data_IF_486329933581
#
_entry.id   IF_486329933581
#
_cell.length_a   1.000
_cell.length_b   1.000
_cell.length_c   1.000
_cell.angle_alpha   90.00
_cell.angle_beta   90.00
_cell.angle_gamma   90.00
#
_symmetry.space_group_name_H-M   'P 1'
#
loop_
_entity.id
_entity.type
_entity.pdbx_description
1 polymer ?
#
# COMPACT_ATOMS: atom_id res chain seq x y z
N UNK A 1 7.90 -12.16 15.26
CA UNK A 1 8.34 -11.58 13.71
C UNK A 1 7.39 -11.12 13.18
N UNK A 2 7.87 -10.40 12.09
CA UNK A 2 7.28 -9.92 10.96
C UNK A 2 7.25 -10.45 9.67
N UNK A 3 5.76 -10.46 9.27
CA UNK A 3 5.88 -10.44 7.55
C UNK A 3 4.71 -9.93 6.89
N UNK A 4 4.91 -9.90 5.30
CA UNK A 4 4.34 -9.26 4.54
C UNK A 4 3.80 -10.30 3.54
N UNK A 5 2.38 -10.33 3.30
CA UNK A 5 2.10 -11.11 2.28
C UNK A 5 1.77 -9.86 0.75
N UNK A 6 1.80 -9.99 -0.42
CA UNK A 6 0.97 -9.41 -1.57
C UNK A 6 0.26 -9.55 -1.88
N UNK A 7 -0.78 -9.12 -1.75
CA UNK A 7 -2.37 -9.57 -2.28
C UNK A 7 -2.47 -8.99 -3.53
N UNK A 8 -2.04 -7.89 -3.99
CA UNK A 8 -2.08 -7.31 -5.40
C UNK A 8 -0.74 -6.63 -5.63
N UNK A 9 -0.68 -6.48 -7.04
CA UNK A 9 1.12 -5.97 -7.52
C UNK A 9 0.72 -5.03 -8.65
N UNK A 10 -0.55 -4.94 -9.34
CA UNK A 10 -0.91 -4.71 -10.60
C UNK A 10 -1.29 -2.99 -10.06
N UNK A 11 -0.93 -1.67 -11.29
CA UNK A 11 -1.07 -0.46 -11.06
C UNK A 11 -2.42 -0.50 -12.08
N UNK A 12 -3.45 0.77 -12.21
CA UNK A 12 -4.66 0.82 -13.22
C UNK A 12 -5.62 -0.05 -12.68
N UNK A 13 -5.51 -1.34 -13.29
CA UNK A 13 -6.57 -2.05 -13.57
C UNK A 13 -6.12 -3.88 -13.43
N UNK A 14 -6.50 -4.80 -13.03
CA UNK A 14 -5.83 -6.09 -12.67
C UNK A 14 -5.41 -6.72 -14.05
N UNK A 15 -4.39 -7.92 -14.12
CA UNK A 15 -4.56 -8.59 -15.19
C UNK A 15 -4.99 -9.96 -14.35
N UNK A 16 -5.04 -11.04 -15.63
CA UNK A 16 -5.65 -12.36 -15.00
C UNK A 16 -4.67 -13.45 -14.42
N UNK A 17 -5.49 -13.08 -13.28
CA UNK A 17 -4.75 -13.98 -12.18
C UNK A 17 -3.94 -13.54 -11.44
N UNK A 18 -4.26 -11.73 -11.44
CA UNK A 18 -3.47 -10.81 -10.61
C UNK A 18 -4.00 -9.44 -9.91
N UNK A 19 -4.24 -9.01 -9.28
CA UNK A 19 -4.88 -8.01 -8.43
C UNK A 19 -4.26 -6.75 -8.46
N UNK A 20 -5.13 -5.86 -8.34
CA UNK A 20 -4.26 -4.55 -8.09
C UNK A 20 -3.90 -3.74 -6.63
N UNK A 21 -3.41 -2.86 -6.58
CA UNK A 21 -2.38 -2.91 -4.95
C UNK A 21 -2.66 -3.12 -4.17
N UNK A 22 -2.20 -3.58 -2.93
CA UNK A 22 -2.57 -4.38 -1.76
C UNK A 22 -1.17 -5.41 -1.01
N UNK A 23 -1.20 -4.91 0.46
CA UNK A 23 -0.30 -5.79 0.88
C UNK A 23 -0.93 -5.64 2.42
N UNK A 24 -0.74 -7.21 2.95
CA UNK A 24 -0.55 -7.49 4.15
C UNK A 24 0.03 -7.99 5.26
N UNK A 25 0.17 -6.75 6.07
CA UNK A 25 1.57 -6.77 6.98
C UNK A 25 1.15 -7.32 8.30
N UNK A 26 2.08 -8.14 9.02
CA UNK A 26 1.66 -9.21 10.05
C UNK A 26 2.61 -8.79 11.27
N UNK A 27 2.48 -8.45 12.06
CA UNK A 27 3.57 -8.07 13.20
C UNK A 27 2.88 -8.43 14.61
N UNK A 28 3.32 -9.45 15.54
CA UNK A 28 3.20 -9.78 16.83
C UNK A 28 1.61 -9.64 17.06
N UNK A 29 0.85 -10.98 16.32
CA UNK A 29 -0.39 -11.11 16.27
C UNK A 29 -1.40 -9.93 15.34
N UNK A 30 -0.98 -8.29 14.99
CA UNK A 30 -1.55 -7.57 14.97
C UNK A 30 -1.47 -7.60 13.21
N UNK A 31 -2.56 -7.43 12.34
CA UNK A 31 -2.47 -7.29 11.12
C UNK A 31 -3.31 -5.83 10.75
N UNK A 32 -2.47 -5.61 9.60
CA UNK A 32 -2.26 -4.32 8.68
C UNK A 32 -2.47 -4.65 7.58
N UNK A 33 -3.34 -4.13 6.89
CA UNK A 33 -3.65 -3.72 5.42
C UNK A 33 -3.45 -2.28 5.12
N UNK A 34 -2.34 -2.28 3.97
CA UNK A 34 -1.39 -1.27 3.06
C UNK A 34 -2.69 -1.66 1.63
N UNK A 35 -3.58 -0.34 1.54
CA UNK A 35 -4.52 -0.33 0.04
C UNK A 35 -4.80 -1.96 -0.41
N UNK A 36 -5.82 -1.67 -0.92
CA UNK A 36 -7.04 -2.40 -1.16
C UNK A 36 -7.83 -2.15 -2.62
N UNK A 37 -6.84 -2.34 -3.36
CA UNK A 37 -7.51 -2.76 -4.99
C UNK A 37 -8.46 -3.30 -5.93
N UNK A 38 -8.57 -3.31 -6.89
CA UNK A 38 -9.91 -4.34 -7.53
C UNK A 38 -8.92 -5.87 -7.52
N UNK A 39 -9.56 -6.37 -6.64
CA UNK A 39 -9.93 -8.05 -6.27
C UNK A 39 -8.55 -8.52 -5.67
N UNK A 40 -8.23 -7.89 -4.98
CA UNK A 40 -7.07 -7.88 -3.49
C UNK A 40 -7.85 -8.39 -2.33
N UNK A 41 -9.15 -8.30 -2.11
CA UNK A 41 -9.84 -8.58 -1.25
C UNK A 41 -10.47 -10.08 -0.95
N UNK A 42 -10.23 -10.63 -2.20
CA UNK A 42 -10.85 -12.19 -2.39
C UNK A 42 -9.40 -12.68 -1.49
N UNK A 43 -8.11 -12.19 -1.90
CA UNK A 43 -6.60 -13.40 -1.75
C UNK A 43 -6.74 -12.74 0.15
N UNK A 44 -7.19 -11.23 0.52
CA UNK A 44 -7.00 -10.52 1.89
C UNK A 44 -7.98 -12.09 2.78
N UNK A 45 -8.84 -12.07 2.67
CA UNK A 45 -10.21 -13.33 3.07
C UNK A 45 -9.50 -14.52 3.19
N UNK A 46 -8.56 -15.41 2.23
CA UNK A 46 -7.87 -16.23 2.74
C UNK A 46 -7.03 -16.31 3.95
N UNK A 47 -6.59 -14.54 4.33
CA UNK A 47 -5.89 -14.51 5.73
C UNK A 47 -6.52 -14.19 6.76
N UNK A 48 -8.17 -13.99 6.50
CA UNK A 48 -8.79 -13.67 7.64
C UNK A 48 -8.82 -11.80 7.59
N UNK A 49 -9.86 -11.37 8.60
CA UNK A 49 -9.96 -10.02 8.50
C UNK A 49 -8.96 -9.52 9.15
N UNK A 50 -8.21 -8.16 8.80
CA UNK A 50 -7.58 -7.20 9.57
C UNK A 50 -7.76 -6.64 10.67
N UNK A 51 -6.67 -5.78 11.80
CA UNK A 51 -6.94 -5.14 12.59
C UNK A 51 -6.95 -4.08 12.44
N UNK A 52 -6.50 -3.49 11.06
CA UNK A 52 -6.68 -1.87 10.44
C UNK A 52 -6.10 -2.03 9.24
N UNK A 53 -6.91 -0.62 8.19
CA UNK A 53 -6.58 -0.40 7.06
C UNK A 53 -5.86 0.82 6.90
N UNK A 54 -4.90 1.06 5.72
CA UNK A 54 -4.32 2.06 5.50
C UNK A 54 -4.60 2.22 4.27
N UNK A 55 -5.08 3.50 4.01
CA UNK A 55 -5.48 3.74 2.37
C UNK A 55 -4.52 5.04 1.30
N UNK A 56 -3.75 4.89 0.86
CA UNK A 56 -2.47 6.08 0.24
C UNK A 56 -3.32 7.23 -0.08
N UNK A 57 -4.27 6.34 -1.27
CA UNK A 57 -5.17 7.79 -1.63
C UNK A 57 -6.44 7.07 -1.94
N UNK A 58 -7.29 8.10 -2.81
CA UNK A 58 -8.52 7.66 -3.81
C UNK A 58 -8.61 6.70 -4.55
N UNK A 59 -7.18 6.33 -5.90
CA UNK A 59 -7.56 5.74 -6.79
C UNK A 59 -8.09 4.13 -6.66
N UNK A 60 -9.08 4.20 -7.63
CA UNK A 60 -10.12 2.61 -7.18
C UNK A 60 -9.11 1.85 -7.16
N UNK A 61 -8.17 1.02 -8.34
CA UNK A 61 -7.01 0.40 -8.31
C UNK A 61 -6.46 0.62 -6.48
N UNK A 62 -6.40 1.35 -5.60
CA UNK A 62 -5.92 0.90 -4.07
C UNK A 62 -7.03 1.18 -3.33
N UNK A 63 -8.26 1.44 -3.65
CA UNK A 63 -9.53 1.60 -2.58
C UNK A 63 -10.45 0.63 -2.99
N UNK A 64 -10.87 0.23 -3.86
CA UNK A 64 -12.54 -0.14 -4.39
C UNK A 64 -12.39 -1.97 -3.64
N UNK A 65 -11.60 -2.29 -3.49
CA UNK A 65 -11.81 -3.90 -2.54
C UNK A 65 -12.25 -3.20 -1.34
N UNK A 66 -11.75 -2.01 -0.36
CA UNK A 66 -12.26 -1.88 0.85
C UNK A 66 -13.58 -1.48 0.96
N UNK A 67 -14.28 -1.18 -0.16
CA UNK A 67 -16.30 -1.78 0.50
C UNK A 67 -16.21 -2.98 0.30
N UNK A 68 -15.33 -4.01 -0.28
CA UNK A 68 -16.06 -5.38 0.66
C UNK A 68 -15.78 -5.93 1.39
N UNK A 69 -14.08 -5.24 1.62
CA UNK A 69 -13.51 -5.54 3.73
C UNK A 69 -14.97 -4.79 4.34
N UNK A 70 -15.34 -4.00 4.17
CA UNK A 70 -16.59 -3.26 5.05
C UNK A 70 -17.98 -4.11 4.99
N UNK A 71 -18.40 -4.95 3.85
CA UNK A 71 -19.47 -5.49 3.85
C UNK A 71 -18.66 -7.06 5.02
N UNK A 72 -17.54 -7.54 4.23
CA UNK A 72 -17.40 -8.43 5.24
C UNK A 72 -17.50 -8.69 6.68
N UNK A 73 -16.71 -7.18 6.94
CA UNK A 73 -16.69 -6.99 8.66
C UNK A 73 -17.97 -6.67 9.26
N UNK A 74 -18.79 -5.86 8.28
CA UNK A 74 -20.53 -6.01 8.77
C UNK A 74 -21.08 -6.94 8.94
N UNK A 75 -20.94 -7.95 8.03
CA UNK A 75 -21.42 -8.95 8.63
C UNK A 75 -21.41 -10.59 9.35
N UNK A 76 -19.87 -10.27 9.28
CA UNK A 76 -19.28 -11.27 10.37
C UNK A 76 -18.69 -10.77 11.65
N UNK A 77 -18.52 -9.82 11.82
CA UNK A 77 -18.06 -8.95 13.02
C UNK A 77 -19.20 -8.09 13.35
N UNK A 78 -19.55 -7.00 13.08
CA UNK A 78 -20.60 -6.31 13.48
C UNK A 78 -22.27 -6.60 14.17
N UNK A 79 -22.75 -7.07 12.59
CA UNK A 79 -24.39 -7.72 12.73
C UNK A 79 -24.47 -9.01 13.44
N UNK A 80 -23.40 -9.43 13.98
CA UNK A 80 -23.34 -10.74 15.20
C UNK A 80 -23.82 -10.38 16.73
N UNK A 81 -22.78 -8.77 16.78
CA UNK A 81 -22.73 -8.18 17.84
C UNK A 81 -22.14 -7.05 18.11
N UNK A 82 -23.33 -5.64 17.84
CA UNK A 82 -23.86 -4.28 17.39
C UNK A 82 -22.44 -3.76 18.65
N UNK A 83 -21.87 -4.40 19.54
CA UNK A 83 -21.27 -3.89 20.61
C UNK A 83 -19.69 -3.57 20.43
N UNK A 84 -19.13 -4.25 18.81
CA UNK A 84 -17.87 -5.10 18.28
C UNK A 84 -17.65 -3.29 18.12
N UNK A 85 -16.47 -3.17 17.63
CA UNK A 85 -15.27 -1.96 17.51
C UNK A 85 -16.03 -1.59 15.67
N UNK A 86 -15.42 -0.60 15.34
CA UNK A 86 -15.66 -0.64 14.28
C UNK A 86 -14.14 -0.89 13.44
N UNK A 87 -13.96 -0.99 12.26
CA UNK A 87 -12.16 -1.36 11.64
C UNK A 87 -11.67 0.21 11.74
N UNK A 88 -10.66 0.33 12.22
CA UNK A 88 -9.60 1.48 12.31
C UNK A 88 -9.35 1.31 10.69
N UNK A 89 -9.68 2.33 10.06
CA UNK A 89 -9.32 3.02 8.72
C UNK A 89 -8.82 4.68 8.71
N UNK A 90 -7.41 4.42 8.29
CA UNK A 90 -6.90 5.72 7.81
C UNK A 90 -6.98 5.85 6.66
N UNK A 91 -7.40 6.76 6.33
CA UNK A 91 -7.11 7.28 4.67
C UNK A 91 -7.55 8.72 4.53
N UNK A 92 -7.47 9.18 3.30
CA UNK A 92 -7.76 10.51 2.61
C UNK A 92 -8.95 10.85 2.41
N UNK A 93 -9.64 11.78 2.91
CA UNK A 93 -10.94 12.50 2.76
C UNK A 93 -11.72 12.29 1.49
N UNK A 94 -10.89 12.15 0.48
CA UNK A 94 -11.02 11.77 -1.27
C UNK A 94 -11.81 10.00 -1.03
N UNK A 95 -10.96 9.05 -0.15
CA UNK A 95 -10.68 7.61 -0.31
C UNK A 95 -12.78 7.72 0.02
N UNK A 96 -12.49 8.38 1.36
CA UNK A 96 -13.71 8.46 2.29
C UNK A 96 -14.86 8.40 1.13
N UNK A 97 -14.86 9.45 0.27
CA UNK A 97 -15.98 10.08 -0.45
C UNK A 97 -16.41 9.23 -1.16
N UNK A 98 -15.30 8.64 -1.94
CA UNK A 98 -15.79 7.12 -2.73
C UNK A 98 -16.06 6.15 -2.74
N UNK A 99 -15.87 5.41 -1.39
CA UNK A 99 -15.96 4.11 -0.84
C UNK A 99 -17.74 4.95 -0.63
N UNK A 100 -18.07 5.89 -0.17
CA UNK A 100 -19.29 6.31 0.29
C UNK A 100 -20.40 6.63 -0.74
N UNK A 101 -19.97 6.67 -2.28
CA UNK A 101 -20.26 6.52 -3.30
C UNK A 101 -20.56 5.27 -3.90
N UNK A 102 -19.51 4.62 -3.64
CA UNK A 102 -20.04 3.17 -4.10
C UNK A 102 -21.13 2.36 -3.04
N UNK A 103 -21.12 2.57 -1.96
CA UNK A 103 -21.99 1.58 -0.79
C UNK A 103 -22.13 2.52 0.02
N UNK A 104 -23.38 3.44 -0.29
CA UNK A 104 -24.06 4.47 0.16
C UNK A 104 -24.89 4.16 1.62
N UNK A 105 -24.58 2.41 1.69
CA UNK A 105 -25.82 2.01 3.06
C UNK A 105 -25.19 0.32 3.43
N UNK A 106 -24.29 0.25 4.35
CA UNK A 106 -24.18 0.95 5.75
C UNK A 106 -23.08 1.82 5.00
N UNK A 107 -23.19 3.30 5.83
CA UNK A 107 -22.07 4.29 4.88
C UNK A 107 -21.01 3.69 5.47
N UNK A 108 -19.89 3.96 4.86
CA UNK A 108 -18.64 3.86 5.63
C UNK A 108 -18.31 3.98 7.00
N UNK A 109 -18.45 5.15 7.38
CA UNK A 109 -18.44 5.91 8.63
C UNK A 109 -19.25 5.05 9.82
N UNK A 110 -20.18 4.48 9.62
CA UNK A 110 -20.82 3.09 10.11
C UNK A 110 -19.84 1.85 10.43
N UNK A 111 -18.86 1.31 9.51
CA UNK A 111 -18.50 0.18 9.18
C UNK A 111 -17.05 0.56 9.81
N UNK A 112 -16.48 1.23 9.63
CA UNK A 112 -15.02 1.78 9.58
C UNK A 112 -15.13 3.23 11.20
N UNK A 113 -13.95 2.86 11.85
CA UNK A 113 -13.42 3.72 12.51
C UNK A 113 -12.12 4.90 11.75
N UNK A 114 -12.50 5.95 11.01
CA UNK A 114 -12.11 6.76 10.19
C UNK A 114 -11.50 7.75 10.90
N UNK A 115 -10.18 7.77 10.19
CA UNK A 115 -8.43 8.64 10.85
C UNK A 115 -8.48 9.24 9.64
N UNK A 116 -7.72 10.72 9.97
CA UNK A 116 -7.31 11.51 8.71
C UNK A 116 -5.69 10.49 8.83
N UNK A 117 -5.75 10.28 7.14
CA UNK A 117 -4.21 9.83 7.15
C UNK A 117 -3.27 10.71 7.37
N UNK A 118 -3.41 12.13 7.02
CA UNK A 118 -2.41 12.88 7.16
C UNK A 118 -1.86 13.23 8.54
N UNK A 119 -2.37 12.35 9.78
CA UNK A 119 -1.93 12.75 10.98
C UNK A 119 -1.32 11.59 11.79
N UNK A 120 -0.05 11.57 12.07
CA UNK A 120 0.82 10.37 12.92
C UNK A 120 -0.39 9.63 13.72
N UNK A 121 -0.30 8.17 13.77
CA UNK A 121 -0.97 7.71 14.75
C UNK A 121 -0.17 6.50 15.34
N UNK A 122 -0.86 5.94 16.42
CA UNK A 122 -0.66 4.62 16.87
C UNK A 122 -1.39 3.66 16.37
N UNK A 123 -0.84 2.79 15.81
CA UNK A 123 -1.60 1.11 14.80
C UNK A 123 -1.03 -0.15 15.21
N UNK A 124 -1.36 -0.35 16.47
CA UNK A 124 -1.08 -1.56 17.25
C UNK A 124 0.33 -1.53 18.00
N UNK A 125 1.15 -2.36 17.72
CA UNK A 125 2.19 -2.11 17.45
C UNK A 125 2.83 -1.69 16.75
N UNK A 126 2.25 -0.62 16.01
CA UNK A 126 2.81 0.00 14.87
C UNK A 126 3.12 1.79 15.07
N UNK A 127 3.74 2.42 14.70
CA UNK A 127 4.11 3.90 14.64
C UNK A 127 3.88 4.18 13.47
N UNK A 128 2.34 4.80 13.31
CA UNK A 128 2.49 5.02 11.86
C UNK A 128 2.84 6.67 11.12
N UNK A 129 3.46 6.76 10.66
CA UNK A 129 4.05 8.27 9.84
C UNK A 129 3.90 8.33 8.42
N UNK A 130 3.37 9.28 7.92
CA UNK A 130 3.12 9.47 6.33
C UNK A 130 3.48 10.87 6.11
N UNK A 131 3.97 10.27 4.87
CA UNK A 131 4.88 11.61 4.09
C UNK A 131 3.72 11.68 2.33
N UNK A 132 3.34 13.17 2.55
CA UNK A 132 2.76 13.80 1.09
C UNK A 132 3.60 13.52 -0.05
N UNK A 133 3.22 12.77 -1.03
CA UNK A 133 4.39 12.49 -2.61
C UNK A 133 3.38 12.99 -3.45
N UNK A 134 4.33 13.74 -4.59
CA UNK A 134 3.56 13.73 -5.61
C UNK A 134 2.95 12.69 -6.51
N UNK A 135 1.69 13.10 -6.78
CA UNK A 135 0.82 12.34 -7.63
C UNK A 135 -0.20 13.40 -7.90
N UNK A 136 -1.22 12.93 -8.95
CA UNK A 136 -2.28 13.44 -9.42
C UNK A 136 -3.27 13.90 -8.34
N UNK A 137 -3.80 12.99 -7.56
CA UNK A 137 -4.54 13.56 -6.55
C UNK A 137 -3.41 13.28 -5.23
N UNK A 138 -3.82 14.30 -3.80
CA UNK A 138 -3.62 13.49 -2.50
C UNK A 138 -3.25 12.55 -2.43
N UNK A 139 -1.75 11.99 -2.19
CA UNK A 139 -1.12 10.31 -1.63
C UNK A 139 -0.08 11.22 -0.54
N UNK A 140 -0.29 9.52 0.35
CA UNK A 140 0.89 9.91 1.12
C UNK A 140 1.66 8.61 1.36
N UNK A 141 2.78 8.92 1.02
CA UNK A 141 3.64 7.56 1.25
C UNK A 141 3.34 6.73 2.77
N UNK A 142 3.30 5.95 3.00
CA UNK A 142 3.19 5.17 4.76
C UNK A 142 4.69 4.95 5.42
N UNK A 143 4.60 4.97 6.49
CA UNK A 143 5.93 4.25 7.46
C UNK A 143 5.20 3.91 8.40
N UNK A 144 5.31 2.60 8.84
CA UNK A 144 4.87 1.93 9.86
C UNK A 144 5.69 1.07 10.82
N UNK A 145 6.47 1.49 12.11
CA UNK A 145 7.50 1.39 12.75
C UNK A 145 7.04 0.72 14.01
N UNK A 146 7.62 0.19 14.34
CA UNK A 146 8.01 -0.94 15.31
C UNK A 146 8.87 -1.08 16.19
N UNK A 147 9.36 -1.97 17.42
CA UNK A 147 11.19 -2.01 17.44
C UNK A 147 11.49 -3.26 16.83
N UNK A 148 12.31 -3.05 16.18
CA UNK A 148 13.13 -4.20 15.49
C UNK A 148 12.32 -4.20 14.13
N UNK A 149 11.17 -3.39 13.52
CA UNK A 149 10.85 -3.40 12.03
C UNK A 149 9.96 -2.50 11.79
N UNK A 150 10.74 -1.78 10.73
CA UNK A 150 9.86 -0.91 9.69
C UNK A 150 9.80 -0.96 8.40
N UNK A 151 8.76 -0.68 7.61
CA UNK A 151 8.06 -0.88 6.65
C UNK A 151 7.52 0.35 6.26
N UNK A 152 8.22 0.50 5.24
CA UNK A 152 7.92 1.87 4.71
C UNK A 152 7.25 1.66 2.74
N UNK A 153 6.23 2.45 2.19
CA UNK A 153 5.12 2.29 1.40
C UNK A 153 5.13 3.12 0.33
N UNK A 154 5.13 3.68 -0.78
CA UNK A 154 5.13 4.84 -1.37
C UNK A 154 3.76 5.33 -1.74
N UNK A 155 2.55 4.27 -1.93
CA UNK A 155 1.48 4.15 -2.80
C UNK A 155 2.26 4.66 -4.33
N UNK A 156 1.49 5.23 -5.16
CA UNK A 156 1.73 6.26 -6.37
C UNK A 156 2.29 7.14 -5.98
N UNK A 157 3.60 7.71 -6.58
CA UNK A 157 3.98 8.81 -6.67
C UNK A 157 5.36 9.10 -7.94
N UNK A 158 5.91 9.84 -8.18
CA UNK A 158 7.11 10.82 -9.20
C UNK A 158 8.12 10.61 -7.89
N UNK A 159 9.10 10.92 -8.57
CA UNK A 159 10.36 10.97 -8.04
C UNK A 159 10.03 12.25 -7.13
N UNK A 160 10.59 11.93 -5.53
CA UNK A 160 10.87 12.92 -4.69
C UNK A 160 12.02 12.77 -3.41
N UNK A 161 13.07 14.06 -3.13
CA UNK A 161 13.93 13.73 -1.91
C UNK A 161 12.84 13.50 -0.70
N UNK A 162 11.73 13.94 -0.30
CA UNK A 162 11.02 13.20 0.42
C UNK A 162 11.05 11.34 0.55
N UNK A 163 11.26 10.64 -0.44
CA UNK A 163 11.25 9.14 -0.17
C UNK A 163 12.62 8.72 0.58
N UNK A 164 13.74 9.67 0.06
CA UNK A 164 14.61 9.09 1.09
C UNK A 164 14.37 9.44 2.78
N UNK A 165 13.69 10.06 2.80
CA UNK A 165 13.25 10.13 4.51
C UNK A 165 11.83 8.97 4.50
N UNK A 166 11.18 8.95 3.81
CA UNK A 166 10.01 7.81 4.04
C UNK A 166 10.57 6.28 4.22
N UNK A 167 12.01 5.93 3.23
CA UNK A 167 12.31 4.87 3.37
C UNK A 167 13.59 4.48 4.05
N UNK A 168 13.77 5.82 4.78
CA UNK A 168 15.08 5.55 5.88
C UNK A 168 15.35 4.51 6.93
N UNK A 169 16.62 4.13 6.69
CA UNK A 169 16.67 2.61 7.18
C UNK A 169 15.76 1.12 7.19
N UNK A 170 14.83 1.36 5.96
CA UNK A 170 13.78 0.02 6.32
C UNK A 170 14.12 -1.02 5.96
N UNK A 171 13.32 -1.80 6.89
CA UNK A 171 13.69 -3.57 6.67
C UNK A 171 13.36 -3.76 5.55
N UNK A 172 12.14 -3.10 4.79
CA UNK A 172 11.36 -3.31 3.41
C UNK A 172 11.08 -1.98 2.90
N UNK A 173 11.74 -1.67 1.77
CA UNK A 173 10.90 -0.17 1.44
C UNK A 173 9.96 -1.07 0.03
N UNK A 174 8.54 -0.58 0.14
CA UNK A 174 7.63 -1.16 -0.76
C UNK A 174 7.53 0.12 -2.21
N UNK A 175 7.56 0.26 -3.30
CA UNK A 175 8.04 1.26 -4.44
C UNK A 175 6.86 0.93 -5.83
N UNK A 176 6.63 2.56 -5.79
CA UNK A 176 6.19 2.51 -7.00
C UNK A 176 6.77 1.89 -8.45
N UNK A 177 7.05 1.54 -9.42
CA UNK A 177 7.80 1.42 -10.47
C UNK A 177 6.99 1.23 -11.49
N UNK A 178 5.42 1.88 -12.23
CA UNK A 178 5.29 1.65 -13.18
C UNK A 178 5.41 2.42 -14.55
N UNK A 179 6.41 3.26 -14.63
CA UNK A 179 6.93 3.47 -15.89
C UNK A 179 8.22 2.51 -16.23
N UNK A 180 7.64 2.43 -17.45
CA UNK A 180 9.50 1.65 -18.17
C UNK A 180 10.01 2.63 -18.96
N UNK A 181 9.81 4.23 -19.36
CA UNK A 181 10.41 5.31 -19.29
C UNK A 181 10.06 6.19 -18.57
N UNK A 182 10.92 7.74 -18.45
CA UNK A 182 10.72 8.62 -17.52
C UNK A 182 9.79 9.54 -18.42
N UNK A 183 8.98 10.12 -18.23
CA UNK A 183 8.23 10.97 -19.20
C UNK A 183 9.56 12.05 -19.70
N UNK A 184 8.85 13.03 -20.80
CA UNK A 184 9.72 13.87 -21.61
C UNK A 184 10.25 14.90 -20.24
N UNK A 185 11.50 15.62 -20.26
CA UNK A 185 11.94 16.84 -19.59
C UNK A 185 10.89 17.90 -19.43
N UNK A 186 11.07 18.68 -18.18
CA UNK A 186 9.65 19.02 -17.89
C UNK A 186 8.27 18.79 -18.15
N UNK A 187 7.80 18.09 -18.22
CA UNK A 187 6.31 17.00 -18.23
C UNK A 187 6.36 16.62 -16.47
N UNK A 188 5.41 16.90 -16.03
CA UNK A 188 5.06 16.56 -14.67
C UNK A 188 4.93 14.91 -14.22
N UNK A 189 5.94 14.74 -13.13
CA UNK A 189 6.15 13.05 -12.47
C UNK A 189 5.50 12.95 -11.17
N UNK A 190 4.89 11.79 -11.63
CA UNK A 190 3.80 11.56 -10.73
C UNK A 190 3.93 9.99 -10.91
N UNK A 191 4.40 9.07 -11.25
CA UNK A 191 4.99 8.01 -10.87
C UNK A 191 6.10 7.62 -11.21
N UNK A 192 7.13 6.58 -11.10
CA UNK A 192 8.48 6.06 -10.75
C UNK A 192 8.80 5.28 -12.19
N UNK A 193 9.31 5.26 -12.40
CA UNK A 193 10.53 3.83 -13.10
C UNK A 193 11.46 2.90 -11.97
N UNK A 194 11.54 1.87 -12.33
CA UNK A 194 12.22 1.01 -11.43
C UNK A 194 13.54 1.46 -11.03
N UNK A 195 13.88 1.76 -11.97
CA UNK A 195 15.46 2.53 -12.04
C UNK A 195 15.40 3.72 -10.83
N UNK A 196 14.31 4.39 -10.85
CA UNK A 196 14.42 5.65 -9.85
C UNK A 196 13.70 4.79 -8.74
N UNK A 197 13.12 3.72 -8.68
CA UNK A 197 12.70 3.17 -7.17
C UNK A 197 14.23 2.15 -6.61
N UNK A 198 14.73 1.89 -7.54
CA UNK A 198 15.97 1.28 -6.88
C UNK A 198 17.16 3.06 -6.46
N UNK A 199 16.83 3.82 -7.04
CA UNK A 199 17.58 4.96 -6.86
C UNK A 199 17.54 5.45 -5.10
N UNK A 200 15.69 5.80 -5.01
CA UNK A 200 15.50 6.19 -4.22
C UNK A 200 15.82 5.31 -2.73
N UNK A 201 15.42 3.98 -2.81
CA UNK A 201 16.01 2.86 -2.10
C UNK A 201 17.79 3.08 -1.55
N UNK A 202 18.39 3.37 -2.54
CA UNK A 202 19.75 3.25 -2.14
C UNK A 202 19.80 4.78 -1.10
N UNK A 203 19.32 5.73 -1.56
CA UNK A 203 19.38 6.99 -0.94
C UNK A 203 19.00 6.87 0.55
N UNK A 204 18.20 6.03 0.11
CA UNK A 204 17.02 6.11 2.12
C UNK A 204 17.80 5.06 2.78
N UNK A 205 18.72 4.20 2.08
CA UNK A 205 19.78 3.24 3.10
C UNK A 205 18.85 2.23 3.30
N UNK A 206 17.76 1.80 2.72
CA UNK A 206 16.19 0.78 2.80
C UNK A 206 17.63 -1.11 2.88
N UNK A 207 16.99 -1.43 3.48
CA UNK A 207 17.89 -3.08 3.34
C UNK A 207 17.95 -3.64 2.23
N UNK A 208 15.87 -3.74 1.94
CA UNK A 208 15.61 -4.20 0.96
C UNK A 208 14.40 -3.53 0.14
N UNK A 209 14.37 -3.76 -1.25
CA UNK A 209 13.02 -2.56 -2.08
C UNK A 209 12.60 -3.89 -2.59
N UNK A 210 10.84 -3.60 -2.28
CA UNK A 210 10.59 -4.35 -3.16
C UNK A 210 9.81 -3.41 -4.51
N UNK A 211 9.66 -3.59 -5.59
CA UNK A 211 8.98 -3.44 -6.51
C UNK A 211 7.24 -3.55 -6.80
N UNK A 212 6.57 -2.67 -7.04
CA UNK A 212 5.05 -2.72 -7.32
C UNK A 212 4.35 -2.28 -8.31
N UNK A 213 3.21 -2.03 -7.84
CA UNK A 213 2.25 -1.25 -9.24
C UNK A 213 2.81 -1.39 -10.49
N UNK A 214 2.71 -2.82 -11.11
CA UNK A 214 3.09 -2.57 -12.60
C UNK A 214 1.89 -2.42 -13.10
N UNK A 215 2.01 -1.54 -14.41
CA UNK A 215 1.23 -1.32 -15.32
C UNK A 215 1.33 -2.76 -16.34
N UNK A 216 -0.12 -3.30 -16.77
CA UNK A 216 -0.43 -4.63 -17.63
C UNK A 216 0.81 -4.71 -18.07
N UNK A 217 1.15 -5.93 -18.37
CA UNK A 217 1.93 -6.22 -19.64
C UNK A 217 3.45 -5.93 -19.22
N UNK A 218 4.20 -5.14 -18.28
CA UNK A 218 5.10 -4.85 -17.83
C UNK A 218 6.15 -5.95 -17.63
N UNK A 219 7.13 -6.08 -18.28
CA UNK A 219 8.34 -7.29 -17.73
C UNK A 219 9.03 -6.65 -17.02
N UNK A 220 8.85 -7.60 -15.63
CA UNK A 220 8.87 -7.27 -14.55
C UNK A 220 10.18 -8.19 -13.90
N UNK A 221 10.59 -8.68 -14.75
CA UNK A 221 12.21 -9.25 -14.72
C UNK A 221 13.11 -8.15 -15.34
N UNK A 222 12.96 -6.97 -16.69
CA UNK A 222 13.31 -6.30 -16.81
C UNK A 222 13.64 -5.10 -15.92
N UNK A 223 12.42 -4.50 -15.13
CA UNK A 223 11.99 -3.86 -14.49
C UNK A 223 12.97 -4.04 -13.19
N UNK A 224 12.73 -5.37 -12.40
CA UNK A 224 14.12 -5.66 -11.70
C UNK A 224 15.56 -5.74 -11.90
N UNK A 225 15.87 -5.81 -13.35
CA UNK A 225 17.06 -5.82 -13.36
C UNK A 225 17.36 -3.78 -13.52
N UNK A 226 16.41 -3.50 -14.05
CA UNK A 226 16.47 -2.03 -13.80
C UNK A 226 17.13 -1.11 -12.14
N UNK A 227 16.44 -2.02 -11.59
CA UNK A 227 16.24 -1.19 -10.30
C UNK A 227 17.53 -1.59 -8.92
N UNK A 228 18.35 -2.99 -9.52
CA UNK A 228 19.33 -3.41 -9.15
C UNK A 228 20.53 -3.16 -9.73
N UNK A 229 20.25 -2.19 -10.86
CA UNK A 229 21.13 -1.03 -11.10
C UNK A 229 21.82 0.25 -10.52
N UNK A 230 20.63 0.35 -9.78
CA UNK A 230 20.72 1.54 -8.61
C UNK A 230 20.60 1.26 -7.57
N UNK A 231 20.72 0.06 -6.85
CA UNK A 231 19.93 -0.49 -5.37
C UNK A 231 21.45 -1.72 -5.32
N UNK A 232 22.33 -1.54 -4.43
CA UNK A 232 23.16 -2.68 -3.94
C UNK A 232 22.62 -3.86 -2.92
N UNK A 233 21.07 -3.09 -2.32
CA UNK A 233 20.33 -4.49 -1.42
C UNK A 233 19.67 -5.48 -1.99
N UNK A 234 18.92 -5.74 -1.62
CA UNK A 234 18.02 -7.29 -2.30
C UNK A 234 16.74 -6.58 -3.21
N UNK A 235 16.34 -6.78 -4.31
CA UNK A 235 15.47 -6.39 -4.85
C UNK A 235 14.23 -7.30 -4.97
N UNK A 236 13.12 -7.28 -4.61
CA UNK A 236 12.27 -8.32 -4.78
C UNK A 236 11.05 -7.81 -5.98
N UNK A 237 10.38 -8.55 -6.37
CA UNK A 237 9.80 -7.95 -7.41
C UNK A 237 7.96 -8.38 -6.11
N UNK A 238 6.81 -7.49 -6.26
CA UNK A 238 5.69 -7.79 -5.93
C UNK A 238 4.67 -8.78 -6.58
N UNK A 239 4.55 -9.74 -6.05
CA UNK A 239 3.71 -11.35 -7.00
C UNK A 239 2.67 -11.66 -6.08
N UNK A 240 1.24 -11.96 -6.83
CA UNK A 240 0.22 -12.08 -5.65
C UNK A 240 0.86 -13.79 -4.78
N UNK A 241 0.04 -13.39 -3.65
CA UNK A 241 0.70 -14.79 -2.40
C UNK A 241 2.23 -14.47 -2.23
N UNK A 242 2.68 -13.97 -2.44
CA UNK A 242 4.73 -13.63 -1.79
C UNK A 242 4.41 -13.53 -0.79
N UNK A 243 4.77 -14.52 0.22
CA UNK A 243 5.05 -14.11 1.63
C UNK A 243 6.73 -13.21 1.67
N UNK A 244 6.94 -12.39 2.39
CA UNK A 244 8.73 -12.32 2.80
C UNK A 244 8.13 -11.77 4.42
N UNK A 245 9.37 -12.54 5.14
CA UNK A 245 9.84 -12.66 6.27
C UNK A 245 10.47 -11.39 6.44
N UNK A 246 10.37 -11.00 7.38
CA UNK A 246 10.65 -9.27 8.37
C UNK A 246 11.47 -9.40 9.46
#
# INVERSE_FOLDING_TARGET
>A
MGELTVLGSCGAFPEPGRACAGFLLSHNGFRVVLDLGYGAASRLFAHGLPDAVVVTHEHPDHCADVSALGRAWYYTVQEPSRDRPRLPLHCTPGTLRRLAAMEPRPHPAELFDVHDLGAPADLGPFRLKTYELPHYLPNFGVRLSAPGLTVAYTGDTGPSPVLADLGRDADLFICDATLRTPPAEGEPRFLMTAAEAGHWAERAGARRLMLTHFWPGTDRAAAAAEARAEFGGEVLVAEEDLTVAL
#
